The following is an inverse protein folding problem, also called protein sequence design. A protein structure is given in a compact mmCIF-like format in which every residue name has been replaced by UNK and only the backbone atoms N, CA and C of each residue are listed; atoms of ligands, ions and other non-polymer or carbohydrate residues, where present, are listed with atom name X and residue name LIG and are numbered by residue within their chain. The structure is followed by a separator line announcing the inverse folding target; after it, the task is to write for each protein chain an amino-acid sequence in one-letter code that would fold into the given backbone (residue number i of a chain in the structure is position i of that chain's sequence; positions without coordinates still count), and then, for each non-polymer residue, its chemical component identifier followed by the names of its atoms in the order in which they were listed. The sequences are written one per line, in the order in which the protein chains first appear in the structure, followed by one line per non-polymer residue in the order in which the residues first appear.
data_IF_814488040729
#
_entry.id   IF_814488040729
#
_cell.length_a   1.000
_cell.length_b   1.000
_cell.length_c   1.000
_cell.angle_alpha   90.00
_cell.angle_beta   90.00
_cell.angle_gamma   90.00
#
_symmetry.space_group_name_H-M   'P 1'
#
loop_
_entity.id
_entity.type
_entity.pdbx_description
1 polymer ?
#
# COMPACT_ATOMS: atom_id res chain seq x y z
N UNK A 1 -4.32 24.09 -10.96
CA UNK A 1 -3.74 22.58 -9.89
C UNK A 1 -4.68 21.28 -10.76
N UNK A 2 -3.47 20.36 -10.66
CA UNK A 2 -3.99 18.65 -11.13
C UNK A 2 -5.02 18.33 -9.65
N UNK A 3 -6.05 17.97 -10.04
CA UNK A 3 -6.54 16.59 -8.51
C UNK A 3 -6.39 15.47 -8.80
N UNK A 4 -5.42 14.67 -7.74
CA UNK A 4 -5.31 13.62 -7.14
C UNK A 4 -5.98 12.69 -6.09
N UNK A 5 -7.04 11.78 -6.60
CA UNK A 5 -8.17 10.38 -6.08
C UNK A 5 -7.24 9.56 -5.60
N UNK A 6 -6.86 9.65 -4.38
CA UNK A 6 -6.29 8.42 -3.50
C UNK A 6 -7.19 7.34 -3.27
N UNK A 7 -7.63 6.32 -3.86
CA UNK A 7 -8.42 5.70 -3.60
C UNK A 7 -7.97 4.35 -2.82
N UNK A 8 -8.59 3.79 -1.53
CA UNK A 8 -8.58 3.01 -0.81
C UNK A 8 -9.31 2.42 0.28
N UNK A 9 -9.64 0.77 0.09
CA UNK A 9 -10.58 0.68 1.31
C UNK A 9 -9.91 -0.32 2.41
N UNK A 10 -8.58 -0.11 2.96
CA UNK A 10 -7.64 -0.84 3.64
C UNK A 10 -8.47 -0.68 5.00
N UNK A 11 -9.25 0.27 5.43
CA UNK A 11 -10.13 0.63 6.50
C UNK A 11 -11.05 -0.78 6.79
N UNK A 12 -11.26 -1.53 5.94
CA UNK A 12 -12.32 -2.63 6.45
C UNK A 12 -11.22 -4.22 6.31
N UNK A 13 -9.85 -3.74 6.64
CA UNK A 13 -9.58 -5.09 6.90
C UNK A 13 -8.55 -4.55 8.49
N UNK A 14 -8.74 -5.01 9.35
CA UNK A 14 -8.10 -4.83 10.81
C UNK A 14 -6.74 -5.42 10.37
N UNK A 15 -5.39 -4.66 10.93
CA UNK A 15 -4.60 -5.17 11.89
C UNK A 15 -3.12 -5.40 10.35
N UNK A 16 -3.55 -5.10 9.27
CA UNK A 16 -2.74 -4.58 7.92
C UNK A 16 -1.91 -3.58 7.78
N UNK A 17 -0.53 -3.64 7.50
CA UNK A 17 -0.14 -2.53 7.01
C UNK A 17 -0.30 -1.84 6.14
N UNK A 18 -1.03 -2.07 5.35
CA UNK A 18 -1.83 -1.16 3.93
C UNK A 18 -2.48 -0.18 4.68
N UNK A 19 -3.05 0.40 5.41
CA UNK A 19 -3.85 1.04 5.31
C UNK A 19 -3.05 2.40 6.03
N UNK A 20 -1.83 1.61 7.53
CA UNK A 20 -0.74 2.97 7.43
C UNK A 20 -0.57 3.97 6.66
N UNK A 21 0.73 2.47 5.68
CA UNK A 21 1.30 2.85 4.87
C UNK A 21 0.27 4.00 3.60
N UNK A 22 -0.96 3.59 3.20
CA UNK A 22 -1.47 4.80 2.70
C UNK A 22 -2.20 5.55 3.62
N UNK A 23 -2.42 6.19 4.50
CA UNK A 23 -2.19 7.66 5.08
C UNK A 23 -1.25 8.18 5.59
N UNK A 24 -0.05 7.45 5.73
CA UNK A 24 1.35 8.30 5.82
C UNK A 24 1.78 8.74 4.19
N UNK A 25 1.10 8.03 3.12
CA UNK A 25 1.44 8.30 2.15
C UNK A 25 0.69 9.44 1.45
N UNK A 26 -0.14 10.11 1.79
CA UNK A 26 -1.53 10.55 1.06
C UNK A 26 -1.03 11.94 2.48
N UNK A 27 -0.87 11.80 3.42
CA UNK A 27 -0.30 13.42 4.43
C UNK A 27 1.25 13.45 3.53
N UNK A 28 2.00 12.85 3.36
CA UNK A 28 3.54 12.96 2.53
C UNK A 28 3.36 13.82 0.91
N UNK A 29 2.03 13.58 0.39
CA UNK A 29 1.47 13.57 -0.96
C UNK A 29 1.12 15.09 -0.85
N UNK A 30 0.11 15.23 -0.32
CA UNK A 30 -0.54 16.50 0.39
C UNK A 30 0.56 17.35 0.79
N UNK A 31 1.71 16.99 1.68
CA UNK A 31 2.69 17.78 1.79
C UNK A 31 3.47 18.48 1.30
N UNK A 32 4.06 17.98 0.12
CA UNK A 32 5.06 17.85 -1.16
C UNK A 32 4.51 18.79 -2.18
N UNK A 33 3.26 17.86 -2.37
CA UNK A 33 2.08 18.42 -3.67
C UNK A 33 1.63 19.50 -3.58
N UNK A 34 1.34 20.41 -2.32
CA UNK A 34 0.60 21.23 -2.04
C UNK A 34 0.08 22.01 -3.24
N UNK A 35 1.41 22.96 -3.64
CA UNK A 35 1.19 23.97 -4.91
C UNK A 35 0.78 23.17 -6.16
N UNK A 36 1.49 22.15 -6.29
CA UNK A 36 0.98 21.09 -7.64
C UNK A 36 -0.17 20.71 -7.88
N UNK A 37 -0.97 19.98 -7.14
CA UNK A 37 -1.96 19.33 -6.65
C UNK A 37 -3.18 19.05 -5.51
N UNK A 38 -4.23 19.07 -6.15
CA UNK A 38 -5.42 18.77 -5.22
C UNK A 38 -5.52 17.61 -4.76
N UNK A 39 -4.73 16.72 -3.25
CA UNK A 39 -4.97 15.52 -2.94
C UNK A 39 -6.19 14.94 -2.46
N UNK A 40 -7.15 14.37 -2.66
CA UNK A 40 -8.71 13.78 -2.29
C UNK A 40 -8.38 12.55 -2.10
N UNK A 41 -9.25 12.13 -0.68
CA UNK A 41 -9.29 10.72 -0.98
C UNK A 41 -10.77 9.82 -0.56
N UNK A 42 -10.89 9.07 -1.54
CA UNK A 42 -12.01 8.63 -1.70
C UNK A 42 -13.25 9.41 -2.01
N UNK A 43 -13.08 10.13 -3.26
CA UNK A 43 -14.02 11.58 -3.55
C UNK A 43 -14.66 10.63 -4.56
N UNK A 44 -15.84 11.15 -4.88
CA UNK A 44 -16.51 11.14 -6.20
C UNK A 44 -16.29 11.50 -7.16
N UNK A 45 -15.50 12.69 -6.91
CA UNK A 45 -15.48 13.74 -7.87
C UNK A 45 -14.80 13.66 -8.87
N UNK A 46 -14.62 14.00 -9.99
CA UNK A 46 -13.79 13.68 -11.33
C UNK A 46 -12.22 14.35 -10.98
N UNK A 47 -11.19 13.40 -11.24
CA UNK A 47 -10.13 13.67 -11.00
C UNK A 47 -8.96 13.55 -12.53
N UNK A 48 -7.93 14.24 -12.78
CA UNK A 48 -6.76 13.77 -13.48
C UNK A 48 -6.30 12.43 -13.16
N UNK A 49 -5.89 12.27 -12.12
CA UNK A 49 -4.96 10.62 -11.65
C UNK A 49 -5.78 10.42 -10.17
N UNK A 50 -6.28 9.10 -10.70
CA UNK A 50 -6.97 8.31 -9.94
C UNK A 50 -5.85 6.83 -8.85
N UNK A 51 -5.28 7.07 -7.99
CA UNK A 51 -4.65 6.41 -7.62
C UNK A 51 -5.15 5.13 -6.75
N UNK A 52 -5.56 4.26 -6.90
CA UNK A 52 -5.50 3.05 -6.20
C UNK A 52 -4.94 2.11 -5.28
N UNK A 53 -4.94 1.98 -4.07
CA UNK A 53 -4.57 1.41 -3.48
C UNK A 53 -4.78 -0.13 -3.06
N UNK A 54 -6.02 -0.18 -3.30
CA UNK A 54 -6.33 -1.28 -2.75
C UNK A 54 -7.07 -1.90 -4.45
N UNK A 55 -7.63 -3.12 -4.27
CA UNK A 55 -8.04 -3.78 -6.04
C UNK A 55 -9.79 -4.24 -5.34
N UNK A 56 -10.33 -3.75 -4.56
CA UNK A 56 -11.99 -3.78 -4.65
C UNK A 56 -12.77 -4.14 -5.67
N UNK A 57 -13.94 -4.74 -5.90
CA UNK A 57 -13.85 -5.06 -6.78
C UNK A 57 -15.05 -3.39 -7.89
N UNK A 58 -15.96 -2.88 -6.83
CA UNK A 58 -15.85 -1.16 -7.00
C UNK A 58 -15.26 -0.86 -7.93
N UNK A 59 -13.81 -0.65 -7.32
CA UNK A 59 -12.71 -0.06 -7.93
C UNK A 59 -12.40 -0.26 -9.29
N UNK A 60 -12.32 -2.08 -9.94
CA UNK A 60 -12.16 -2.25 -10.74
C UNK A 60 -13.57 -1.80 -11.67
N UNK A 61 -14.60 -1.87 -11.63
CA UNK A 61 -16.03 -1.26 -12.44
C UNK A 61 -15.66 0.31 -12.14
N UNK A 62 -15.39 1.63 -11.05
CA UNK A 62 -15.07 2.39 -11.54
C UNK A 62 -13.73 2.86 -12.21
N UNK A 63 -13.12 2.43 -12.35
CA UNK A 63 -11.71 2.83 -13.74
C UNK A 63 -12.17 2.48 -14.82
N UNK A 64 -13.21 1.67 -15.42
CA UNK A 64 -13.73 2.15 -16.76
C UNK A 64 -14.42 3.41 -16.93
N UNK A 65 -15.24 3.72 -15.89
CA UNK A 65 -15.57 5.40 -16.00
C UNK A 65 -14.16 6.33 -15.83
N UNK A 66 -13.27 6.21 -14.76
CA UNK A 66 -12.14 6.89 -14.46
C UNK A 66 -11.50 7.26 -15.38
N UNK A 67 -11.02 5.96 -16.54
CA UNK A 67 -10.25 6.15 -17.60
C UNK A 67 -10.46 7.56 -18.30
N UNK A 68 -11.84 7.58 -18.31
CA UNK A 68 -12.01 8.66 -19.16
C UNK A 68 -11.84 10.37 -18.82
N UNK A 69 -11.35 10.14 -17.21
CA UNK A 69 -11.22 11.68 -16.90
C UNK A 69 -9.89 11.83 -16.47
N UNK A 70 -8.64 10.61 -16.82
CA UNK A 70 -7.58 11.06 -16.36
C UNK A 70 -7.09 9.35 -16.18
N UNK A 71 -5.23 9.74 -16.22
CA UNK A 71 -4.34 8.62 -15.75
C UNK A 71 -4.72 7.74 -14.52
N UNK A 72 -4.87 6.17 -15.04
CA UNK A 72 -5.05 5.95 -13.98
C UNK A 72 -3.50 4.76 -13.23
N UNK A 73 -3.34 4.96 -11.91
CA UNK A 73 -2.34 4.32 -10.88
C UNK A 73 -2.59 3.29 -10.11
N UNK A 74 -2.14 2.04 -10.15
CA UNK A 74 -2.50 1.31 -9.23
C UNK A 74 -1.37 0.81 -8.50
N UNK A 75 -1.20 0.71 -7.03
CA UNK A 75 -0.74 0.48 -6.20
C UNK A 75 -0.23 -1.16 -6.35
N UNK A 76 0.64 -2.30 -5.98
CA UNK A 76 0.90 -3.25 -5.78
C UNK A 76 1.81 -3.86 -4.50
N UNK A 77 0.51 -4.17 -3.48
CA UNK A 77 0.81 -4.74 -2.47
C UNK A 77 1.44 -6.08 -2.25
N UNK A 78 1.24 -6.63 -3.52
CA UNK A 78 1.01 -7.93 -3.35
C UNK A 78 0.37 -8.41 -4.63
N UNK A 79 1.26 -9.90 -4.81
CA UNK A 79 1.08 -10.95 -6.23
C UNK A 79 0.34 -11.98 -5.53
N UNK A 80 -0.10 -12.76 -6.55
CA UNK A 80 -0.73 -14.08 -6.37
C UNK A 80 0.13 -15.43 -5.36
N UNK A 81 1.66 -15.21 -5.66
CA UNK A 81 2.35 -15.91 -5.03
C UNK A 81 2.26 -15.44 -3.26
N UNK A 82 2.42 -14.52 -3.41
CA UNK A 82 2.74 -13.72 -1.76
C UNK A 82 1.51 -13.89 -0.69
N UNK A 83 0.05 -13.96 -1.46
CA UNK A 83 -1.03 -14.30 -0.70
C UNK A 83 -1.54 -15.49 -0.52
N UNK A 84 -1.02 -16.41 -1.90
CA UNK A 84 -1.54 -17.94 -1.38
C UNK A 84 -1.59 -18.53 0.07
N UNK A 85 -0.77 -18.46 1.02
CA UNK A 85 -0.92 -19.13 1.92
C UNK A 85 -1.67 -18.20 3.00
N UNK A 86 -1.99 -16.86 2.82
CA UNK A 86 -2.94 -15.88 3.54
C UNK A 86 -4.83 -16.31 3.52
N UNK A 87 -4.71 -16.99 2.34
CA UNK A 87 -5.96 -16.86 1.76
C UNK A 87 -6.10 -18.08 1.78
N UNK A 88 -7.86 -18.79 2.50
CA UNK A 88 -8.61 -19.82 3.12
C UNK A 88 -9.69 -19.92 1.75
N UNK A 89 -9.16 -19.95 1.01
CA UNK A 89 -9.74 -20.51 -0.43
C UNK A 89 -10.09 -21.56 -0.93
N UNK A 90 -11.05 -22.15 -1.25
CA UNK A 90 -10.96 -23.51 -2.37
C UNK A 90 -9.92 -22.78 -3.27
N UNK A 91 -9.42 -23.95 -4.11
CA UNK A 91 -8.42 -24.09 -5.20
C UNK A 91 -9.05 -23.14 -6.53
N UNK A 92 -10.45 -23.60 -7.16
CA UNK A 92 -10.73 -22.95 -7.86
C UNK A 92 -10.92 -21.37 -7.89
N UNK A 93 -11.58 -20.87 -6.37
CA UNK A 93 -12.36 -19.62 -6.14
C UNK A 93 -10.45 -18.85 -6.01
N UNK A 94 -9.62 -19.16 -5.31
CA UNK A 94 -8.47 -19.13 -5.53
C UNK A 94 -7.65 -18.28 -6.78
N UNK A 95 -8.16 -19.25 -8.00
CA UNK A 95 -7.70 -19.36 -9.22
C UNK A 95 -8.28 -18.21 -10.17
N UNK A 96 -9.77 -17.85 -9.61
CA UNK A 96 -10.92 -16.56 -9.79
C UNK A 96 -10.00 -15.06 -9.39
N UNK A 97 -9.84 -15.28 -8.51
CA UNK A 97 -8.96 -14.10 -7.56
C UNK A 97 -8.02 -13.78 -7.68
N UNK A 98 -6.97 -14.83 -8.69
CA UNK A 98 -5.39 -14.09 -9.08
C UNK A 98 -5.65 -13.92 -10.49
N UNK A 99 -6.77 -14.22 -11.35
CA UNK A 99 -6.95 -13.75 -12.81
C UNK A 99 -7.62 -12.19 -12.43
N UNK A 100 -8.45 -11.83 -11.81
CA UNK A 100 -8.71 -10.64 -11.09
C UNK A 100 -7.92 -9.90 -10.80
N UNK A 101 -7.36 -9.97 -9.58
CA UNK A 101 -6.23 -8.85 -9.21
C UNK A 101 -4.77 -8.77 -10.80
N UNK A 102 -4.83 -9.74 -11.16
CA UNK A 102 -3.63 -9.06 -12.51
C UNK A 102 -4.66 -8.74 -13.35
N UNK A 103 -5.74 -8.77 -14.09
CA UNK A 103 -6.68 -7.67 -14.71
C UNK A 103 -6.97 -6.73 -14.24
N UNK A 104 -7.01 -6.65 -12.94
CA UNK A 104 -7.08 -5.16 -12.25
C UNK A 104 -5.47 -4.21 -12.59
N UNK A 105 -4.85 -4.51 -12.50
CA UNK A 105 -3.44 -4.33 -12.51
C UNK A 105 -3.11 -4.07 -13.85
N UNK A 106 -3.66 -5.15 -14.64
CA UNK A 106 -3.45 -4.50 -16.39
C UNK A 106 -4.14 -3.41 -16.60
N UNK A 107 -4.95 -3.38 -16.11
CA UNK A 107 -6.27 -1.89 -16.17
C UNK A 107 -5.86 -0.45 -15.91
N UNK A 108 -4.57 -0.94 -15.51
CA UNK A 108 -4.04 0.13 -14.91
C UNK A 108 -2.96 1.19 -16.38
N UNK A 109 -3.13 2.27 -15.85
CA UNK A 109 -1.90 3.28 -16.93
C UNK A 109 -0.32 2.94 -16.34
N UNK A 110 -0.59 3.21 -15.02
CA UNK A 110 0.93 2.90 -14.22
C UNK A 110 0.97 2.43 -13.05
N UNK A 111 1.54 1.28 -12.98
CA UNK A 111 1.98 0.72 -11.26
C UNK A 111 2.59 0.97 -10.99
N UNK A 112 2.56 1.23 -9.11
CA UNK A 112 3.75 1.61 -8.68
C UNK A 112 3.68 0.45 -7.46
N UNK A 113 5.33 -0.13 -6.77
CA UNK A 113 5.60 -1.48 -6.32
C UNK A 113 6.01 -0.74 -5.22
N UNK A 114 5.68 -1.65 -3.95
CA UNK A 114 6.84 -1.46 -2.66
C UNK A 114 7.92 -2.47 -2.79
N UNK A 115 7.79 -3.63 -3.72
CA UNK A 115 9.10 -4.61 -3.84
C UNK A 115 9.68 -4.54 -4.94
N UNK A 116 11.09 -4.13 -5.52
CA UNK A 116 11.35 -4.06 -6.50
C UNK A 116 11.32 -5.28 -7.20
N UNK A 117 11.42 -6.86 -6.52
CA UNK A 117 10.98 -7.98 -7.57
C UNK A 117 9.73 -8.22 -7.81
N UNK A 118 8.93 -7.36 -7.95
CA UNK A 118 7.31 -7.21 -8.55
C UNK A 118 7.36 -6.92 -9.57
N UNK A 119 8.64 -5.72 -9.93
CA UNK A 119 8.69 -5.39 -11.31
C UNK A 119 8.92 -7.34 -12.36
N UNK A 120 9.72 -7.67 -12.29
CA UNK A 120 9.99 -9.29 -13.33
C UNK A 120 8.59 -9.95 -12.82
N UNK A 121 7.85 -10.15 -11.65
CA UNK A 121 7.28 -11.13 -11.59
C UNK A 121 5.73 -10.11 -12.44
N UNK A 122 5.46 -9.16 -12.47
CA UNK A 122 4.71 -8.22 -13.19
C UNK A 122 4.72 -8.29 -14.82
N UNK A 123 6.15 -8.39 -15.24
CA UNK A 123 6.39 -8.75 -16.56
C UNK A 123 6.23 -10.17 -17.19
N UNK A 124 6.04 -10.74 -16.13
CA UNK A 124 5.98 -12.49 -16.15
C UNK A 124 4.10 -12.57 -16.56
N UNK A 125 3.65 -11.92 -16.08
CA UNK A 125 2.14 -11.56 -16.09
C UNK A 125 1.99 -10.72 -17.30
N UNK A 126 3.18 -10.07 -18.17
CA UNK A 126 2.68 -9.42 -19.45
C UNK A 126 2.44 -8.35 -19.19
N UNK A 127 2.40 -7.76 -18.22
CA UNK A 127 2.84 -6.19 -17.77
C UNK A 127 3.92 -5.34 -18.14
N UNK A 128 4.08 -4.95 -19.00
CA UNK A 128 5.52 -4.09 -19.12
C UNK A 128 6.77 -3.39 -17.91
N UNK A 129 7.55 -3.53 -17.77
CA UNK A 129 8.09 -3.43 -16.58
C UNK A 129 8.44 -1.45 -16.73
N UNK A 130 8.46 -0.82 -17.88
CA UNK A 130 8.17 0.60 -17.93
C UNK A 130 7.05 1.52 -17.49
N UNK A 131 5.90 0.29 -17.14
CA UNK A 131 4.82 0.59 -16.59
C UNK A 131 5.00 0.66 -14.69
N UNK A 132 6.14 -0.03 -14.76
CA UNK A 132 6.18 -0.33 -12.80
C UNK A 132 7.17 0.68 -12.42
N UNK A 133 6.90 1.40 -11.30
CA UNK A 133 7.63 2.06 -10.47
C UNK A 133 7.64 1.34 -9.29
N UNK A 134 9.16 1.21 -8.85
CA UNK A 134 9.27 1.12 -7.27
C UNK A 134 9.49 2.36 -6.39
N UNK A 135 8.36 2.30 -5.84
CA UNK A 135 8.63 3.45 -4.53
C UNK A 135 8.02 2.44 -2.83
N UNK A 136 9.38 2.59 -2.25
CA UNK A 136 9.23 2.28 -0.83
C UNK A 136 8.20 2.91 0.00
N UNK A 137 7.33 1.95 1.01
CA UNK A 137 6.87 2.63 1.90
C UNK A 137 7.44 3.98 2.45
N UNK A 138 7.09 4.78 2.76
CA UNK A 138 7.58 5.67 3.79
C UNK A 138 7.19 6.44 5.05
N UNK A 139 7.93 6.42 5.80
CA UNK A 139 7.58 6.60 7.49
C UNK A 139 7.46 7.54 8.08
N UNK A 140 7.17 7.91 8.71
CA UNK A 140 6.50 9.67 9.21
C UNK A 140 7.93 9.26 10.35
N UNK A 141 8.81 10.56 9.80
CA UNK A 141 10.24 10.89 10.87
C UNK A 141 9.14 11.71 12.55
N UNK A 142 7.91 12.07 12.47
CA UNK A 142 7.17 12.94 13.29
C UNK A 142 6.41 11.37 14.76
N UNK A 143 6.74 10.47 13.77
CA UNK A 143 6.10 9.47 14.89
C UNK A 143 7.46 8.13 14.87
N UNK A 144 8.71 8.26 13.76
CA UNK A 144 9.48 7.29 14.17
C UNK A 144 10.70 7.90 13.92
N UNK A 145 11.51 8.38 15.12
CA UNK A 145 12.53 9.12 15.57
C UNK A 145 13.21 8.11 16.65
N UNK A 146 14.48 8.47 16.54
CA UNK A 146 15.56 8.14 17.55
C UNK A 146 15.50 8.58 18.81
N UNK A 147 14.93 8.19 19.96
CA UNK A 147 14.67 8.09 21.29
C UNK A 147 15.89 9.15 22.20
N UNK A 148 15.76 10.12 22.44
CA UNK A 148 17.03 10.72 23.47
C UNK A 148 17.24 9.73 24.64
N UNK A 149 18.78 10.12 24.85
CA UNK A 149 18.95 9.11 25.98
C UNK A 149 17.72 9.02 27.39
N UNK A 150 17.37 10.14 27.75
CA UNK A 150 16.54 10.55 28.91
C UNK A 150 15.11 9.43 28.33
N UNK A 151 14.56 9.91 27.29
CA UNK A 151 13.15 9.31 27.03
C UNK A 151 13.38 8.00 26.50
N UNK A 152 14.93 7.42 26.19
CA UNK A 152 14.74 5.86 26.16
C UNK A 152 14.43 5.60 27.51
N UNK A 153 15.49 5.92 28.36
CA UNK A 153 15.76 5.50 29.88
C UNK A 153 13.86 5.21 30.81
N UNK A 154 13.01 6.58 30.45
CA UNK A 154 11.55 6.75 30.94
C UNK A 154 10.56 5.41 30.20
N UNK A 155 11.19 5.40 28.78
CA UNK A 155 11.03 3.94 28.20
C UNK A 155 11.00 2.65 28.33
N UNK A 156 12.29 2.39 28.49
CA UNK A 156 12.58 1.14 29.61
C UNK A 156 12.18 1.14 31.00
N UNK A 157 12.12 2.08 31.84
CA UNK A 157 11.19 2.37 32.59
C UNK A 157 10.07 1.44 32.89
N UNK A 158 9.09 1.86 31.94
CA UNK A 158 7.44 1.93 32.36
C UNK A 158 7.23 0.77 31.06
N UNK A 159 8.53 -0.23 30.68
CA UNK A 159 8.20 -1.36 30.75
C UNK A 159 9.09 -2.45 30.55
N UNK A 160 8.91 -2.08 32.50
CA UNK A 160 10.50 -3.24 32.96
C UNK A 160 11.63 -3.43 32.68
N UNK A 161 12.18 -2.59 31.39
CA UNK A 161 13.48 -3.10 30.83
C UNK A 161 14.69 -2.62 31.36
N UNK A 162 15.58 -3.82 31.83
CA UNK A 162 16.99 -2.96 32.54
C UNK A 162 17.59 -2.09 31.88
N UNK A 163 18.17 -1.33 32.35
CA UNK A 163 18.78 -0.34 31.23
C UNK A 163 19.60 -0.69 30.23
N UNK A 164 20.84 -1.46 31.04
CA UNK A 164 22.19 -1.82 29.92
C UNK A 164 21.27 -3.32 28.97
N UNK A 165 19.98 -3.75 29.11
CA UNK A 165 19.43 -4.39 28.95
C UNK A 165 19.71 -4.35 27.09
N UNK A 166 20.50 -5.07 25.88
CA UNK A 166 19.95 -5.09 24.92
C UNK A 166 18.25 -5.74 24.57
N UNK A 167 17.47 -5.37 23.75
CA UNK A 167 16.48 -5.30 23.41
C UNK A 167 15.89 -5.92 21.69
N UNK A 168 15.46 -6.90 21.82
CA UNK A 168 15.06 -7.45 20.11
C UNK A 168 13.57 -6.98 20.69
N UNK A 169 13.39 -5.85 19.53
CA UNK A 169 11.36 -6.09 19.34
C UNK A 169 10.92 -7.01 18.39
N UNK A 170 10.25 -7.60 18.33
CA UNK A 170 9.45 -8.54 16.82
C UNK A 170 7.87 -8.14 17.18
N UNK A 171 7.38 -6.64 16.29
CA UNK A 171 6.09 -6.24 15.79
C UNK A 171 5.80 -6.90 14.88
N UNK A 172 4.07 -7.41 14.77
CA UNK A 172 3.74 -8.37 14.13
C UNK A 172 2.40 -8.84 14.44
N UNK A 173 1.88 -9.39 13.29
CA UNK A 173 0.45 -10.40 13.66
C UNK A 173 0.85 -11.75 13.42
N UNK A 174 0.59 -12.22 14.83
CA UNK A 174 0.80 -13.54 14.60
C UNK A 174 0.60 -14.54 13.79
N UNK A 175 0.85 -15.01 12.59
CA UNK A 175 0.29 -15.89 11.54
C UNK A 175 0.89 -16.69 10.89
N UNK A 176 0.86 -17.96 10.15
CA UNK A 176 1.46 -19.31 9.75
C UNK A 176 2.27 -18.62 9.31
N UNK A 177 2.32 -17.61 8.36
CA UNK A 177 3.42 -17.10 7.54
C UNK A 177 4.52 -16.25 8.07
N UNK A 178 4.47 -15.74 9.08
CA UNK A 178 5.12 -15.11 9.64
C UNK A 178 5.90 -15.15 11.35
N UNK A 179 6.21 -17.32 11.34
CA UNK A 179 6.72 -18.10 11.90
C UNK A 179 6.11 -18.29 13.51
#
# INVERSE_FOLDING_TARGET
MKRINMLSKADMVKGQGVLSAHDEQVELAREVMKDRALIRENSREASEITHYHSINPEFYLSAFWRRRQGALVGYVHFLPETVENSISLPRFAKNIFYKYMISFYKRMDYLVTVNPVFIDKLADYGIPSEKVTYIPNVVSEKNFYPLGKEEKRKAREKYGIRPEAFTILCAGQLQRRKG
#
